data_IF_416297303274
#
_entry.id   IF_416297303274
#
_cell.length_a   1.000
_cell.length_b   1.000
_cell.length_c   1.000
_cell.angle_alpha   90.00
_cell.angle_beta   90.00
_cell.angle_gamma   90.00
#
_symmetry.space_group_name_H-M   'P 1'
#
loop_
_entity.id
_entity.type
_entity.pdbx_description
1 polymer ?
#
# COMPACT_ATOMS: atom_id res chain seq x y z
N UNK A 1 45.19 47.46 23.35
CA UNK A 1 44.55 47.20 24.36
C UNK A 1 44.56 45.83 24.64
N UNK A 2 45.17 45.14 25.40
CA UNK A 2 45.55 44.01 25.35
C UNK A 2 45.53 43.74 27.14
N UNK A 3 44.22 42.89 27.51
CA UNK A 3 44.27 43.13 28.85
C UNK A 3 44.44 40.54 28.68
N UNK A 4 45.45 40.51 29.63
CA UNK A 4 46.81 39.71 30.22
C UNK A 4 46.23 39.52 31.54
N UNK A 5 46.05 37.46 32.20
CA UNK A 5 46.04 37.44 33.30
C UNK A 5 44.95 37.45 34.35
N UNK A 6 44.41 36.38 35.02
CA UNK A 6 44.25 35.84 36.40
C UNK A 6 44.68 33.97 36.12
N UNK A 7 45.75 33.85 36.48
CA UNK A 7 45.86 32.11 36.94
C UNK A 7 45.96 32.26 38.49
N UNK A 8 46.00 31.37 38.94
CA UNK A 8 46.21 30.64 40.19
C UNK A 8 44.79 29.96 41.10
N UNK A 9 44.83 28.81 41.42
CA UNK A 9 45.79 27.66 41.69
C UNK A 9 45.18 27.51 43.33
N UNK A 10 44.88 26.11 43.39
CA UNK A 10 44.92 25.21 44.66
C UNK A 10 44.26 23.95 44.27
N UNK A 11 45.20 23.23 44.37
CA UNK A 11 46.02 22.46 45.07
C UNK A 11 44.96 21.40 45.86
N UNK A 12 44.94 19.74 45.74
CA UNK A 12 45.44 18.72 46.23
C UNK A 12 44.83 18.20 47.57
N UNK A 13 44.42 16.94 48.46
CA UNK A 13 45.22 15.66 47.22
C UNK A 13 44.27 15.04 47.82
N UNK A 14 44.15 13.37 47.78
CA UNK A 14 44.39 12.29 49.01
C UNK A 14 43.29 11.23 48.75
N UNK A 15 43.30 9.78 48.65
CA UNK A 15 43.79 8.73 49.07
C UNK A 15 42.91 8.25 49.66
N UNK A 16 42.52 6.48 49.38
CA UNK A 16 43.25 5.70 48.78
C UNK A 16 42.86 4.70 48.50
N UNK A 17 42.95 2.99 48.01
CA UNK A 17 41.73 1.71 47.92
C UNK A 17 42.49 0.96 49.00
N UNK A 18 41.43 0.21 49.34
CA UNK A 18 41.74 -0.82 50.16
C UNK A 18 40.79 -1.90 49.91
N UNK A 19 41.52 -3.19 49.57
CA UNK A 19 40.97 -4.81 49.28
C UNK A 19 40.62 -5.35 50.47
N UNK A 20 40.37 -6.79 49.81
CA UNK A 20 40.42 -7.82 50.60
C UNK A 20 39.22 -8.34 51.80
N UNK A 21 38.39 -9.82 51.68
CA UNK A 21 38.73 -10.68 52.22
C UNK A 21 37.43 -11.46 51.56
N UNK A 22 37.20 -12.75 51.49
CA UNK A 22 36.55 -14.14 50.63
C UNK A 22 36.61 -14.81 52.29
N UNK A 23 35.76 -15.67 51.84
CA UNK A 23 34.40 -16.22 51.23
C UNK A 23 33.61 -17.26 52.33
N UNK A 24 31.99 -17.47 51.97
CA UNK A 24 31.54 -18.81 52.68
C UNK A 24 31.70 -19.56 51.65
N UNK A 25 31.01 -20.92 52.08
CA UNK A 25 31.16 -22.35 51.32
C UNK A 25 29.96 -22.81 51.74
N UNK A 26 29.51 -23.97 50.63
CA UNK A 26 28.51 -25.20 51.27
C UNK A 26 27.53 -25.03 50.14
N UNK A 27 27.44 -25.55 48.91
CA UNK A 27 27.74 -26.88 48.94
C UNK A 27 26.36 -27.99 48.97
N UNK A 28 25.96 -28.39 47.90
CA UNK A 28 25.08 -29.24 47.69
C UNK A 28 24.20 -30.38 46.30
N UNK A 29 24.93 -30.90 45.60
CA UNK A 29 24.29 -31.85 44.71
C UNK A 29 23.61 -32.81 44.93
N UNK A 30 22.61 -32.85 44.10
CA UNK A 30 22.09 -33.82 43.97
C UNK A 30 20.81 -35.40 44.76
N UNK A 31 20.02 -35.59 44.11
CA UNK A 31 19.23 -36.86 44.40
C UNK A 31 17.55 -36.41 44.23
N UNK A 32 17.34 -36.85 43.07
CA UNK A 32 16.07 -37.71 42.48
C UNK A 32 15.54 -38.22 44.04
N UNK A 33 13.67 -38.33 43.62
CA UNK A 33 12.89 -39.97 44.51
C UNK A 33 11.97 -39.19 43.82
N UNK A 34 11.00 -40.00 43.49
CA UNK A 34 9.64 -40.69 43.49
C UNK A 34 8.72 -39.92 42.52
N UNK A 35 8.51 -40.47 41.46
CA UNK A 35 7.54 -41.23 40.97
C UNK A 35 6.52 -41.11 41.48
N UNK A 36 5.16 -41.39 41.29
CA UNK A 36 4.05 -41.61 41.50
C UNK A 36 2.49 -41.40 41.64
N UNK A 37 2.49 -41.39 40.53
CA UNK A 37 0.57 -41.32 40.08
C UNK A 37 -0.26 -40.44 40.34
N UNK A 38 -1.13 -39.28 39.28
CA UNK A 38 -2.35 -39.47 39.75
C UNK A 38 -2.65 -39.37 37.77
N UNK A 39 -3.54 -40.65 37.57
CA UNK A 39 -3.71 -40.56 35.96
C UNK A 39 -5.13 -39.46 35.87
N UNK A 40 -5.18 -38.21 34.95
CA UNK A 40 -5.79 -37.61 34.18
C UNK A 40 -6.35 -37.78 32.83
N UNK A 41 -6.87 -38.84 32.63
CA UNK A 41 -7.07 -39.07 31.08
C UNK A 41 -8.11 -38.30 30.61
N UNK A 42 -8.07 -36.93 30.36
CA UNK A 42 -8.72 -36.27 29.44
C UNK A 42 -8.80 -36.42 28.31
N UNK A 43 -9.84 -37.45 27.37
CA UNK A 43 -9.88 -37.61 26.10
C UNK A 43 -10.63 -36.73 25.72
N UNK A 44 -9.68 -35.37 25.65
CA UNK A 44 -10.41 -34.61 24.36
C UNK A 44 -11.06 -34.95 23.09
N UNK A 45 -11.97 -35.11 22.91
CA UNK A 45 -12.71 -35.55 21.58
C UNK A 45 -12.48 -34.84 20.29
N UNK A 46 -12.30 -36.08 19.36
CA UNK A 46 -11.44 -35.25 18.01
C UNK A 46 -12.46 -34.00 17.54
N UNK A 47 -11.76 -33.16 16.94
CA UNK A 47 -12.27 -31.60 16.63
C UNK A 47 -13.09 -32.55 15.53
N UNK A 48 -14.48 -32.00 15.31
CA UNK A 48 -15.28 -31.82 14.24
C UNK A 48 -14.87 -32.05 12.76
N UNK A 49 -14.99 -33.26 11.76
CA UNK A 49 -14.36 -33.21 10.52
C UNK A 49 -14.58 -31.93 9.42
N UNK A 50 -15.90 -31.07 9.98
CA UNK A 50 -16.10 -29.93 9.27
C UNK A 50 -14.78 -28.64 9.61
N UNK A 51 -14.00 -28.90 10.24
CA UNK A 51 -12.83 -28.15 10.74
C UNK A 51 -11.56 -28.14 10.21
N UNK A 52 -10.99 -29.48 9.41
CA UNK A 52 -10.19 -29.55 9.00
C UNK A 52 -9.71 -28.90 7.49
N UNK A 53 -8.46 -28.40 6.99
CA UNK A 53 -8.07 -27.66 6.37
C UNK A 53 -8.65 -28.33 4.87
N UNK A 54 -7.95 -29.44 4.72
CA UNK A 54 -8.56 -30.41 3.09
C UNK A 54 -10.23 -29.81 2.64
N UNK A 55 -10.98 -30.49 3.69
CA UNK A 55 -12.07 -30.37 3.82
C UNK A 55 -12.83 -28.70 2.42
N UNK A 56 -12.32 -27.65 2.96
CA UNK A 56 -12.50 -26.12 2.39
C UNK A 56 -12.02 -26.52 0.33
N UNK A 57 -11.01 -27.24 0.24
CA UNK A 57 -10.22 -27.56 -0.66
C UNK A 57 -11.83 -28.12 -1.80
N UNK A 58 -12.12 -29.24 -1.28
CA UNK A 58 -13.48 -29.69 -2.12
C UNK A 58 -14.76 -29.22 -2.50
N UNK A 59 -14.70 -28.41 -1.33
CA UNK A 59 -15.88 -27.81 -1.58
C UNK A 59 -15.89 -26.60 -2.94
N UNK A 60 -14.50 -25.94 -3.00
CA UNK A 60 -14.06 -25.12 -3.77
C UNK A 60 -14.40 -25.80 -5.49
N UNK A 61 -13.77 -27.25 -4.94
CA UNK A 61 -13.81 -27.62 -6.57
C UNK A 61 -14.84 -27.94 -7.03
N UNK A 62 -15.86 -28.52 -6.36
CA UNK A 62 -16.72 -28.71 -6.47
C UNK A 62 -17.67 -27.68 -7.60
N UNK A 63 -17.57 -26.58 -7.05
CA UNK A 63 -18.67 -25.13 -6.97
C UNK A 63 -17.74 -24.62 -8.19
N UNK A 64 -16.37 -24.07 -8.31
CA UNK A 64 -16.05 -24.05 -9.72
C UNK A 64 -16.10 -25.09 -11.00
N UNK A 65 -16.64 -26.71 -10.98
CA UNK A 65 -16.94 -26.86 -11.61
C UNK A 65 -18.28 -27.02 -12.31
N UNK A 66 -19.03 -26.62 -10.97
CA UNK A 66 -20.84 -26.42 -11.46
C UNK A 66 -20.72 -24.86 -12.39
N UNK A 67 -20.07 -23.87 -11.67
CA UNK A 67 -20.07 -22.64 -12.70
C UNK A 67 -19.29 -22.82 -13.82
N UNK A 68 -18.67 -23.62 -14.01
CA UNK A 68 -18.12 -23.85 -15.25
C UNK A 68 -19.31 -24.67 -15.93
N UNK A 69 -19.87 -25.67 -16.05
CA UNK A 69 -20.76 -26.50 -16.85
C UNK A 69 -22.01 -25.71 -16.86
N UNK A 70 -22.29 -24.52 -15.91
CA UNK A 70 -23.33 -23.85 -15.87
C UNK A 70 -22.51 -22.71 -17.03
N UNK A 71 -22.24 -21.82 -17.14
CA UNK A 71 -21.44 -20.91 -18.23
C UNK A 71 -21.28 -21.83 -19.79
N UNK A 72 -20.96 -22.95 -19.66
CA UNK A 72 -20.69 -24.34 -20.62
C UNK A 72 -21.43 -24.36 -21.84
N UNK A 73 -23.02 -24.17 -21.12
CA UNK A 73 -24.00 -24.52 -21.66
C UNK A 73 -25.16 -23.07 -22.29
N UNK A 74 -24.60 -21.97 -21.51
CA UNK A 74 -25.56 -21.48 -22.63
C UNK A 74 -24.48 -20.75 -23.35
N UNK A 75 -23.51 -21.34 -24.41
CA UNK A 75 -22.46 -20.52 -25.08
C UNK A 75 -23.14 -21.52 -26.23
N UNK A 76 -23.81 -21.71 -27.19
CA UNK A 76 -24.44 -22.61 -27.94
C UNK A 76 -25.07 -21.38 -29.00
N UNK A 77 -24.03 -20.38 -29.88
CA UNK A 77 -24.41 -19.18 -30.31
C UNK A 77 -24.11 -18.83 -31.31
N UNK A 78 -23.16 -19.42 -32.47
CA UNK A 78 -22.72 -18.88 -33.87
C UNK A 78 -21.79 -18.54 -34.20
N UNK A 79 -20.73 -19.20 -35.25
CA UNK A 79 -19.74 -18.79 -35.67
C UNK A 79 -20.11 -17.85 -37.10
N UNK A 80 -19.54 -16.76 -37.03
CA UNK A 80 -18.47 -16.29 -38.20
C UNK A 80 -19.42 -15.85 -39.95
N UNK A 81 -18.90 -14.93 -40.33
CA UNK A 81 -17.88 -14.95 -41.06
C UNK A 81 -17.52 -13.12 -41.18
N UNK A 82 -16.10 -12.81 -41.21
CA UNK A 82 -15.33 -11.91 -41.96
C UNK A 82 -15.79 -11.21 -43.51
N UNK A 83 -15.22 -10.35 -44.30
CA UNK A 83 -15.16 -9.89 -45.08
C UNK A 83 -13.66 -8.92 -44.98
N UNK A 84 -12.87 -9.06 -46.17
CA UNK A 84 -11.59 -8.94 -46.47
C UNK A 84 -11.09 -7.23 -46.17
N UNK A 85 -10.24 -6.76 -46.20
CA UNK A 85 -8.95 -5.77 -46.86
C UNK A 85 -9.71 -5.22 -47.90
N UNK A 86 -9.64 -3.51 -47.48
CA UNK A 86 -9.47 -2.09 -48.02
C UNK A 86 -8.54 -1.63 -47.53
N UNK A 87 -7.36 -1.65 -48.30
CA UNK A 87 -6.09 -0.31 -48.21
C UNK A 87 -6.94 1.47 -48.72
N UNK A 88 -7.06 2.18 -47.71
CA UNK A 88 -6.69 3.82 -48.22
C UNK A 88 -6.30 4.03 -47.13
N UNK A 89 -5.27 5.61 -47.24
CA UNK A 89 -4.72 6.59 -46.51
C UNK A 89 -4.95 7.14 -44.77
N UNK A 90 -3.80 6.90 -44.39
CA UNK A 90 -3.35 7.39 -43.47
C UNK A 90 -3.56 9.09 -43.52
N UNK A 91 -4.61 9.14 -42.97
CA UNK A 91 -4.73 11.28 -42.85
C UNK A 91 -4.32 11.18 -41.01
N UNK A 92 -3.51 11.96 -41.06
CA UNK A 92 -3.58 12.66 -39.42
C UNK A 92 -4.94 13.04 -38.69
N UNK A 93 -5.67 12.09 -37.71
CA UNK A 93 -6.40 13.12 -37.08
C UNK A 93 -5.88 14.18 -36.53
N UNK A 94 -6.43 15.16 -36.91
CA UNK A 94 -6.88 16.53 -36.54
C UNK A 94 -6.88 16.18 -35.08
N UNK A 95 -6.35 17.46 -33.99
CA UNK A 95 -6.51 17.22 -32.01
C UNK A 95 -7.84 16.89 -32.21
N UNK A 96 -8.31 16.36 -31.54
CA UNK A 96 -9.92 16.50 -30.90
C UNK A 96 -9.56 17.90 -29.78
N UNK A 97 -10.45 18.26 -29.24
CA UNK A 97 -11.03 19.60 -28.62
C UNK A 97 -10.61 18.28 -26.76
N UNK A 98 -10.30 18.63 -26.43
CA UNK A 98 -10.15 18.51 -25.04
C UNK A 98 -11.27 18.41 -24.34
N UNK A 99 -12.00 17.13 -24.51
CA UNK A 99 -13.30 16.95 -23.14
C UNK A 99 -12.90 17.22 -22.30
N UNK A 100 -13.83 18.24 -21.37
CA UNK A 100 -14.08 18.57 -20.73
C UNK A 100 -14.05 17.30 -19.45
N UNK A 101 -13.89 17.06 -18.20
CA UNK A 101 -13.75 16.04 -17.78
C UNK A 101 -15.30 16.06 -17.35
N UNK A 102 -15.98 14.64 -17.79
CA UNK A 102 -17.75 14.07 -17.67
C UNK A 102 -18.15 15.16 -16.29
N UNK A 103 -19.01 15.97 -16.29
CA UNK A 103 -19.26 16.41 -15.26
C UNK A 103 -20.27 15.28 -13.98
N UNK A 104 -20.00 14.28 -14.51
CA UNK A 104 -20.66 13.39 -13.56
C UNK A 104 -20.03 12.52 -12.40
N UNK A 105 -18.64 12.96 -12.63
CA UNK A 105 -17.56 12.72 -11.33
C UNK A 105 -17.49 13.56 -10.65
N UNK A 106 -17.76 14.71 -10.82
CA UNK A 106 -17.77 16.20 -10.17
C UNK A 106 -19.04 16.29 -8.74
N UNK A 107 -19.82 14.91 -9.05
CA UNK A 107 -20.93 15.07 -7.83
C UNK A 107 -21.31 13.82 -6.93
N UNK A 108 -20.10 12.71 -6.60
CA UNK A 108 -19.44 11.86 -6.20
C UNK A 108 -19.36 12.43 -5.14
N UNK A 109 -19.63 12.18 -3.42
CA UNK A 109 -19.61 12.35 -2.22
C UNK A 109 -18.05 11.83 -1.68
N UNK A 110 -17.48 13.02 -1.31
CA UNK A 110 -15.88 12.77 -0.81
C UNK A 110 -16.20 12.23 0.24
N UNK A 111 -15.33 10.96 0.36
CA UNK A 111 -15.32 10.44 1.81
C UNK A 111 -13.80 10.79 2.83
N UNK A 112 -13.71 10.14 3.76
CA UNK A 112 -12.72 10.66 4.41
C UNK A 112 -12.26 9.12 4.50
N UNK A 113 -10.77 9.00 3.88
CA UNK A 113 -9.88 8.18 4.26
C UNK A 113 -8.63 8.22 5.01
N UNK A 114 -8.06 8.30 6.27
CA UNK A 114 -6.90 9.21 6.50
C UNK A 114 -6.45 7.82 7.11
N UNK A 115 -6.93 7.13 7.60
CA UNK A 115 -5.84 5.62 8.22
C UNK A 115 -5.42 4.35 7.43
N UNK A 116 -4.88 3.28 8.14
CA UNK A 116 -4.58 2.53 7.78
C UNK A 116 -5.79 1.59 7.39
N UNK A 117 -6.54 1.34 8.28
CA UNK A 117 -7.52 0.70 8.17
C UNK A 117 -8.55 1.07 7.20
N UNK A 118 -8.68 2.64 7.14
CA UNK A 118 -9.60 3.03 5.74
C UNK A 118 -9.20 2.60 4.39
N UNK A 119 -7.86 2.60 3.99
CA UNK A 119 -7.17 2.10 3.06
C UNK A 119 -7.48 0.34 3.04
N UNK A 120 -6.87 -0.69 3.83
CA UNK A 120 -7.73 -1.87 3.99
C UNK A 120 -8.90 -1.93 3.54
N UNK A 121 -10.08 -1.12 4.02
CA UNK A 121 -11.45 -1.26 3.69
C UNK A 121 -11.56 -1.01 2.19
N UNK A 122 -10.94 -0.38 1.57
CA UNK A 122 -11.24 0.47 0.08
C UNK A 122 -10.72 -0.64 -0.78
N UNK A 123 -9.53 -1.63 0.10
CA UNK A 123 -9.39 -2.60 -0.57
C UNK A 123 -9.95 -3.98 -0.82
N UNK A 124 -10.61 -3.95 0.44
CA UNK A 124 -11.16 -5.08 0.35
C UNK A 124 -13.04 -4.88 -0.22
N UNK A 125 -13.11 -3.56 -0.59
CA UNK A 125 -14.12 -3.51 -1.20
C UNK A 125 -14.02 -3.56 -2.61
N UNK A 126 -12.38 -3.62 -2.81
CA UNK A 126 -12.20 -3.94 -4.51
C UNK A 126 -12.75 -3.01 -5.56
N UNK A 127 -13.25 -3.47 -6.67
CA UNK A 127 -13.89 -2.95 -7.88
C UNK A 127 -15.46 -2.06 -7.17
N UNK A 128 -15.59 -1.90 -6.39
CA UNK A 128 -16.85 -1.57 -5.64
C UNK A 128 -16.58 -0.20 -5.33
N UNK A 129 -14.81 -0.06 -4.96
CA UNK A 129 -14.40 1.08 -4.63
C UNK A 129 -13.57 2.03 -5.44
N UNK A 130 -13.99 1.34 -7.00
CA UNK A 130 -13.18 2.54 -8.26
C UNK A 130 -14.50 3.55 -8.51
N UNK A 131 -13.33 4.43 -8.72
CA UNK A 131 -13.93 6.17 -9.17
C UNK A 131 -14.69 6.42 -7.87
N UNK A 132 -14.60 6.28 -6.42
CA UNK A 132 -14.92 6.71 -5.34
C UNK A 132 -13.89 7.89 -5.36
N UNK A 133 -14.50 9.12 -4.60
CA UNK A 133 -13.71 10.04 -4.25
C UNK A 133 -13.45 9.70 -3.12
N UNK A 134 -11.94 10.19 -2.31
CA UNK A 134 -11.51 10.01 -1.18
C UNK A 134 -10.74 11.17 -0.70
N UNK A 135 -10.80 11.61 0.41
CA UNK A 135 -9.69 12.79 1.58
C UNK A 135 -8.80 11.37 2.03
N UNK A 136 -7.80 11.97 1.78
CA UNK A 136 -6.56 11.03 1.62
C UNK A 136 -5.35 12.05 2.58
N UNK A 137 -4.33 11.33 3.39
CA UNK A 137 -3.17 12.01 3.90
C UNK A 137 -1.93 11.04 3.29
N UNK A 138 -1.24 11.57 2.84
CA UNK A 138 -0.13 11.05 1.55
C UNK A 138 1.15 11.69 1.92
N UNK A 139 1.89 10.69 2.12
CA UNK A 139 3.55 10.93 2.67
C UNK A 139 4.25 10.08 0.69
N UNK A 140 4.56 11.15 0.29
CA UNK A 140 4.75 11.15 -1.36
C UNK A 140 6.43 11.22 -1.66
N UNK A 141 7.08 10.80 -2.47
CA UNK A 141 8.35 11.06 -3.12
C UNK A 141 7.86 12.14 -3.98
N UNK A 142 9.25 12.67 -4.78
CA UNK A 142 8.85 13.57 -5.78
C UNK A 142 8.33 12.93 -7.23
N UNK A 143 7.71 13.30 -8.24
CA UNK A 143 7.29 12.87 -9.15
C UNK A 143 8.12 12.25 -10.08
N UNK A 144 7.59 11.49 -11.02
CA UNK A 144 8.58 10.24 -11.88
C UNK A 144 7.62 9.65 -12.73
N UNK A 145 8.58 9.44 -13.47
CA UNK A 145 7.61 8.58 -14.95
C UNK A 145 7.61 7.58 -14.69
N UNK A 146 6.09 6.96 -14.69
CA UNK A 146 6.14 5.00 -14.51
C UNK A 146 5.82 4.78 -15.60
N UNK A 147 6.43 3.91 -16.59
CA UNK A 147 6.25 2.28 -17.24
C UNK A 147 4.58 2.30 -17.02
N UNK A 148 3.59 1.91 -17.75
CA UNK A 148 2.30 0.96 -18.26
C UNK A 148 2.71 -0.50 -18.93
N UNK A 149 2.19 -0.54 -18.21
CA UNK A 149 2.16 -2.31 -18.71
C UNK A 149 1.30 -2.59 -20.09
N UNK A 150 1.45 -2.98 -20.92
CA UNK A 150 0.90 -3.53 -22.44
C UNK A 150 -0.23 -4.50 -21.28
N UNK A 151 -1.71 -3.47 -21.33
CA UNK A 151 -2.49 -4.34 -21.14
C UNK A 151 -4.12 -4.00 -22.47
N UNK A 152 -5.32 -4.53 -22.87
CA UNK A 152 -5.92 -4.48 -23.82
C UNK A 152 -6.96 -3.56 -23.71
N UNK A 153 -6.69 -3.25 -22.65
CA UNK A 153 -8.52 -1.66 -21.90
C UNK A 153 -7.25 -1.00 -20.68
N UNK A 154 -7.19 0.22 -20.97
CA UNK A 154 -6.26 0.87 -19.82
C UNK A 154 -7.35 1.71 -19.38
N UNK A 155 -7.59 1.66 -17.72
CA UNK A 155 -8.42 2.69 -17.08
C UNK A 155 -8.86 3.79 -17.73
N UNK A 156 -9.75 4.79 -17.63
CA UNK A 156 -10.44 5.81 -18.11
C UNK A 156 -8.89 7.47 -17.42
N UNK A 157 -8.90 7.11 -15.91
CA UNK A 157 -7.91 7.81 -15.46
C UNK A 157 -6.71 7.65 -15.66
N UNK A 158 -5.91 6.64 -16.09
CA UNK A 158 -4.78 5.94 -16.49
C UNK A 158 -4.85 6.58 -17.57
N UNK A 159 -5.59 6.35 -18.35
CA UNK A 159 -5.16 6.48 -19.96
C UNK A 159 -5.61 7.93 -20.24
N UNK A 160 -6.39 8.98 -19.33
CA UNK A 160 -6.43 10.12 -19.72
C UNK A 160 -4.49 11.00 -19.00
N UNK A 161 -3.87 10.46 -18.57
CA UNK A 161 -2.51 10.81 -18.19
C UNK A 161 -1.39 10.24 -19.01
N UNK A 162 -1.63 9.11 -19.54
CA UNK A 162 -0.61 8.19 -20.41
C UNK A 162 0.04 9.47 -21.84
N UNK A 163 1.13 9.58 -21.65
CA UNK A 163 1.82 10.34 -22.50
C UNK A 163 2.40 8.88 -23.95
N UNK A 164 2.91 9.84 -24.68
CA UNK A 164 3.13 8.84 -26.28
C UNK A 164 3.81 7.54 -26.04
N UNK A 165 4.65 7.55 -24.53
CA UNK A 165 5.54 6.61 -24.73
C UNK A 165 5.20 5.61 -23.73
N UNK A 166 3.57 5.87 -23.38
CA UNK A 166 2.98 4.35 -22.44
C UNK A 166 3.69 5.13 -20.61
N UNK A 167 3.86 6.18 -20.49
CA UNK A 167 4.26 6.37 -18.94
C UNK A 167 2.92 7.27 -18.72
N UNK A 168 3.26 7.45 -17.19
CA UNK A 168 2.58 8.03 -16.64
C UNK A 168 2.84 9.11 -15.26
N UNK A 169 3.03 10.78 -15.01
CA UNK A 169 3.64 11.01 -14.08
C UNK A 169 2.79 10.64 -12.43
N UNK A 170 3.69 9.94 -11.82
CA UNK A 170 3.61 9.52 -10.25
C UNK A 170 4.16 9.56 -9.54
N UNK A 171 3.43 9.28 -8.29
CA UNK A 171 4.19 9.40 -6.88
C UNK A 171 4.27 8.18 -5.63
N UNK A 172 5.20 7.56 -5.74
CA UNK A 172 5.67 6.63 -4.62
C UNK A 172 4.82 7.16 -3.04
N UNK A 173 4.05 6.59 -2.98
CA UNK A 173 3.54 7.50 -1.42
C UNK A 173 3.10 6.50 0.03
N UNK A 174 3.36 6.89 0.82
CA UNK A 174 2.71 6.07 2.02
C UNK A 174 1.83 6.66 2.56
N UNK A 175 0.51 5.68 2.65
CA UNK A 175 -1.02 6.33 2.70
C UNK A 175 -1.24 5.79 4.64
N UNK A 176 -1.47 7.30 5.17
CA UNK A 176 -1.86 6.98 6.53
C UNK A 176 -1.22 8.10 7.63
N UNK A 177 -1.57 8.04 8.76
CA UNK A 177 -0.79 9.09 9.46
C UNK A 177 0.72 9.30 9.53
N UNK A 178 1.60 9.79 9.74
CA UNK A 178 3.37 9.56 9.97
C UNK A 178 3.36 8.71 11.05
N UNK A 179 2.36 9.05 12.17
CA UNK A 179 2.50 8.14 13.69
C UNK A 179 2.58 6.95 13.13
N UNK A 180 1.54 6.21 11.87
CA UNK A 180 1.29 4.82 11.94
C UNK A 180 2.65 4.20 11.88
N UNK A 181 2.11 2.88 12.53
CA UNK A 181 3.61 1.86 11.86
C UNK A 181 3.21 1.23 10.79
N UNK A 182 2.49 1.07 10.40
CA UNK A 182 1.28 -0.22 9.50
C UNK A 182 0.99 0.88 7.73
N UNK A 183 1.97 1.81 7.97
CA UNK A 183 1.74 2.39 6.60
C UNK A 183 1.75 2.28 5.21
N UNK A 184 0.74 2.01 4.33
CA UNK A 184 0.48 0.80 3.24
C UNK A 184 1.51 1.73 1.84
N UNK A 185 2.13 1.01 1.02
CA UNK A 185 2.09 1.30 -0.39
C UNK A 185 1.16 2.08 -1.36
N UNK A 186 0.94 3.22 -1.76
CA UNK A 186 0.23 3.82 -2.48
C UNK A 186 0.88 4.77 -3.89
N UNK A 187 -0.05 4.37 -5.18
CA UNK A 187 0.63 5.33 -6.27
C UNK A 187 -0.19 6.51 -6.23
N UNK A 188 0.14 7.37 -6.78
CA UNK A 188 -0.67 8.32 -6.38
C UNK A 188 -0.23 9.50 -7.70
N UNK A 189 -1.33 9.00 -8.81
CA UNK A 189 -0.82 9.36 -10.33
C UNK A 189 -1.33 11.27 -9.97
N UNK A 190 -0.59 12.02 -11.05
CA UNK A 190 -0.49 13.52 -11.03
C UNK A 190 -0.57 14.18 -12.15
N UNK A 191 -1.81 14.63 -12.21
CA UNK A 191 -2.25 15.28 -13.25
C UNK A 191 -1.02 16.28 -13.89
N UNK A 192 -0.86 16.79 -14.89
CA UNK A 192 0.45 17.75 -15.20
C UNK A 192 -0.25 19.70 -14.55
N UNK A 193 -1.02 19.31 -14.75
CA UNK A 193 -2.07 20.56 -14.40
C UNK A 193 -1.97 20.88 -12.84
N UNK A 194 -1.73 19.81 -12.50
CA UNK A 194 -1.46 19.63 -10.66
C UNK A 194 -0.16 19.00 -10.30
N UNK A 195 0.87 19.05 -11.19
CA UNK A 195 2.42 18.70 -10.49
C UNK A 195 3.27 19.98 -10.15
N UNK A 196 2.94 21.46 -10.32
CA UNK A 196 3.59 21.96 -9.56
C UNK A 196 2.95 22.29 -8.19
N UNK A 197 1.48 22.09 -8.17
CA UNK A 197 1.07 22.35 -6.68
C UNK A 197 1.12 21.02 -5.79
N UNK A 198 1.49 19.97 -6.51
CA UNK A 198 2.25 18.65 -5.73
C UNK A 198 3.98 19.45 -5.57
N UNK A 199 4.60 19.79 -6.29
CA UNK A 199 6.02 20.09 -5.96
C UNK A 199 6.04 21.07 -4.96
N UNK A 200 5.35 22.25 -5.16
CA UNK A 200 4.96 23.02 -3.89
C UNK A 200 4.33 22.76 -2.44
N UNK A 201 4.19 21.43 -2.53
CA UNK A 201 3.87 20.60 -1.21
C UNK A 201 4.78 21.18 0.23
N UNK A 202 4.67 20.67 1.36
CA UNK A 202 5.52 20.08 2.45
C UNK A 202 6.32 19.69 2.58
N UNK A 203 7.75 19.55 2.56
CA UNK A 203 8.52 18.07 2.88
C UNK A 203 8.71 18.03 4.47
N UNK A 204 8.30 16.71 3.93
CA UNK A 204 8.86 16.04 5.84
C UNK A 204 9.73 15.31 6.10
N UNK A 205 10.41 14.95 6.95
CA UNK A 205 11.03 13.84 7.26
C UNK A 205 10.58 12.82 7.69
N UNK A 206 10.43 11.45 6.61
CA UNK A 206 10.13 10.52 7.63
C UNK A 206 11.36 8.97 7.52
N UNK A 207 11.43 9.09 8.48
CA UNK A 207 12.35 8.24 9.15
C UNK A 207 14.17 8.59 8.39
N UNK A 208 14.63 8.29 7.29
CA UNK A 208 15.67 8.87 6.55
C UNK A 208 15.12 9.30 5.24
N UNK A 209 13.90 9.44 5.15
CA UNK A 209 13.14 9.55 3.30
C UNK A 209 12.84 11.14 3.33
N UNK A 210 13.08 11.68 2.87
CA UNK A 210 12.20 13.20 2.37
C UNK A 210 10.83 13.25 1.67
N UNK A 211 10.01 13.42 2.21
CA UNK A 211 8.39 12.79 1.82
C UNK A 211 7.58 14.59 1.37
N UNK A 212 7.21 14.68 0.10
CA UNK A 212 6.12 15.49 0.37
C UNK A 212 4.90 15.32 1.37
N UNK A 213 4.80 15.75 2.12
CA UNK A 213 2.96 16.00 3.02
C UNK A 213 1.98 16.36 2.32
N UNK A 214 1.61 15.06 1.43
CA UNK A 214 0.57 15.88 0.37
C UNK A 214 -1.58 15.28 1.43
N UNK A 215 -1.90 16.29 1.74
CA UNK A 215 -3.18 16.19 2.00
C UNK A 215 -4.13 16.82 0.61
N UNK A 216 -4.80 15.38 0.08
CA UNK A 216 -5.28 15.78 -1.05
C UNK A 216 -6.83 14.98 -1.13
N UNK A 217 -7.59 15.36 -1.98
CA UNK A 217 -8.54 14.37 -2.63
C UNK A 217 -8.03 13.87 -3.60
N UNK A 218 -8.29 12.70 -3.44
CA UNK A 218 -8.26 11.29 -4.67
C UNK A 218 -9.01 10.81 -4.93
N UNK A 219 -9.14 10.21 -6.57
CA UNK A 219 -9.93 9.39 -6.99
C UNK A 219 -9.28 7.66 -6.99
N UNK A 220 -10.30 7.21 -6.76
CA UNK A 220 -9.39 5.41 -6.38
C UNK A 220 -9.55 4.91 -7.22
N UNK A 221 -8.67 3.79 -7.80
CA UNK A 221 -8.17 3.58 -8.83
C UNK A 221 -8.18 1.79 -8.80
N UNK A 222 -7.71 1.56 -7.46
CA UNK A 222 -7.86 0.43 -7.07
C UNK A 222 -6.16 -0.57 -7.16
N UNK A 223 -6.23 -1.81 -7.52
CA UNK A 223 -5.34 -2.01 -7.80
C UNK A 223 -5.69 -2.32 -9.80
N UNK A 224 -4.59 -1.57 -10.13
CA UNK A 224 -4.49 -1.62 -11.64
C UNK A 224 -3.17 -2.55 -12.46
N UNK A 225 -3.69 -3.14 -13.39
CA UNK A 225 -3.11 -4.25 -13.96
C UNK A 225 -2.07 -3.06 -15.07
N UNK A 226 -2.09 -2.39 -15.64
CA UNK A 226 -1.61 -1.48 -16.04
C UNK A 226 -0.46 -0.66 -15.38
N UNK A 227 -0.43 -0.56 -13.97
CA UNK A 227 0.11 -0.10 -12.85
C UNK A 227 0.98 -0.77 -12.46
N UNK A 228 1.45 -2.49 -12.50
CA UNK A 228 1.79 -3.82 -12.10
C UNK A 228 1.28 -3.85 -10.75
N UNK A 229 0.17 -4.27 -10.72
CA UNK A 229 -0.89 -4.72 -9.81
C UNK A 229 -0.76 -4.06 -8.46
N UNK A 230 -0.44 -2.10 -8.62
CA UNK A 230 -0.62 -1.56 -7.63
C UNK A 230 -1.74 -0.82 -7.09
N UNK A 231 -1.82 -0.29 -6.17
CA UNK A 231 -2.69 0.22 -5.33
C UNK A 231 -2.86 1.74 -5.58
N UNK A 232 -3.37 2.62 -6.69
CA UNK A 232 -3.33 3.30 -7.11
C UNK A 232 -4.66 4.84 -6.90
N UNK A 233 -4.56 5.94 -7.04
CA UNK A 233 -5.33 6.76 -7.33
C UNK A 233 -4.85 8.11 -8.07
N UNK A 234 -5.94 8.90 -8.92
CA UNK A 234 -5.87 9.95 -9.19
C UNK A 234 -6.07 11.36 -8.45
N UNK A 235 -4.80 12.04 -8.57
CA UNK A 235 -4.92 13.46 -7.89
C UNK A 235 -5.91 14.30 -8.43
N UNK A 236 -7.07 14.42 -7.68
CA UNK A 236 -8.30 15.30 -8.15
C UNK A 236 -7.73 16.67 -7.64
N UNK A 237 -7.62 16.92 -6.37
CA UNK A 237 -7.22 18.36 -5.62
C UNK A 237 -6.09 18.35 -4.57
N UNK A 238 -5.04 19.12 -4.27
CA UNK A 238 -4.98 19.87 -2.94
C UNK A 238 -5.41 20.19 -2.04
N UNK A 239 -5.98 19.89 -0.63
CA UNK A 239 -5.89 20.41 0.23
C UNK A 239 -4.68 20.92 1.15
N UNK A 240 -5.05 22.56 1.13
CA UNK A 240 -4.22 23.26 1.58
C UNK A 240 -4.36 23.52 3.58
#
# INVERSE_FOLDING_TARGET
MTNDTRQDDKEQADTAPQADTAPRSGGGRKGDRRTGDRRGVERRAPPPVWRRPWALVGFGVVGTLLLVLLVSRTGDGTEEPLPQAGTEVRTAPARAPVQEPDAAIAAAPVQDARSAADFERLVAEGDAAVGQRIRVNLYCESIRSISLRPVEQLESGVAALADASSRVPGAECKWGERTDTSREDFLLLVPPDRAEAFANAPAVQDGFVRRKQVEAEVEWLGRSDALHLRTAGVLVTMLR
#
